data_IF_004744890762
#
_entry.id   IF_004744890762
#
_cell.length_a   1.000
_cell.length_b   1.000
_cell.length_c   1.000
_cell.angle_alpha   90.00
_cell.angle_beta   90.00
_cell.angle_gamma   90.00
#
_symmetry.space_group_name_H-M   'P 1'
#
loop_
_entity.id
_entity.type
_entity.pdbx_description
1 polymer ?
#
# COMPACT_ATOMS: atom_id res chain seq x y z
N UNK A 1 34.55 67.99 -5.37
CA UNK A 1 33.13 68.30 -4.01
C UNK A 1 32.19 67.55 -5.45
N UNK A 2 31.69 66.71 -4.92
CA UNK A 2 30.80 65.02 -6.00
C UNK A 2 29.57 66.11 -6.18
N UNK A 3 29.14 66.27 -7.02
CA UNK A 3 27.83 67.09 -6.99
C UNK A 3 26.56 66.20 -6.69
N UNK A 4 25.58 66.32 -5.89
CA UNK A 4 24.84 65.39 -5.52
C UNK A 4 23.28 65.28 -6.65
N UNK A 5 22.43 64.16 -6.52
CA UNK A 5 22.28 63.68 -7.55
C UNK A 5 20.80 65.03 -7.62
N UNK A 6 20.26 65.19 -8.45
CA UNK A 6 19.66 66.55 -8.49
C UNK A 6 17.97 65.66 -8.94
N UNK A 7 17.01 66.24 -8.64
CA UNK A 7 15.40 66.01 -8.96
C UNK A 7 15.06 65.47 -10.32
N UNK A 8 15.66 65.99 -10.97
CA UNK A 8 15.64 65.37 -12.51
C UNK A 8 15.89 63.43 -12.49
N UNK A 9 16.81 63.04 -11.19
CA UNK A 9 16.96 61.90 -11.58
C UNK A 9 16.28 61.20 -10.77
N UNK A 10 15.89 61.67 -9.73
CA UNK A 10 14.55 61.14 -9.51
C UNK A 10 13.33 60.81 -9.89
N UNK A 11 13.12 61.42 -11.01
CA UNK A 11 12.01 61.35 -12.07
C UNK A 11 12.48 60.23 -12.69
N UNK A 12 13.63 60.16 -13.57
CA UNK A 12 14.24 59.39 -14.20
C UNK A 12 14.56 57.73 -13.52
N UNK A 13 14.47 58.09 -12.10
CA UNK A 13 14.30 56.59 -11.46
C UNK A 13 12.80 56.40 -11.60
N UNK A 14 12.06 56.94 -11.17
CA UNK A 14 10.79 56.49 -11.21
C UNK A 14 10.21 56.20 -12.39
N UNK A 15 10.44 56.93 -13.41
CA UNK A 15 9.56 56.76 -14.67
C UNK A 15 10.68 55.35 -15.18
N UNK A 16 11.95 55.02 -15.34
CA UNK A 16 12.94 53.66 -15.33
C UNK A 16 12.35 52.42 -14.66
N UNK A 17 11.81 52.70 -13.33
CA UNK A 17 11.16 51.77 -12.52
C UNK A 17 10.00 51.46 -13.13
N UNK A 18 8.82 51.73 -13.75
CA UNK A 18 7.63 52.16 -13.99
C UNK A 18 7.87 51.09 -15.49
N UNK A 19 8.72 51.36 -15.94
CA UNK A 19 9.03 50.93 -17.46
C UNK A 19 9.52 49.30 -17.20
N UNK A 20 9.96 48.66 -16.28
CA UNK A 20 10.80 47.94 -15.90
C UNK A 20 9.86 47.08 -15.21
N UNK A 21 8.89 47.31 -14.69
CA UNK A 21 7.64 46.57 -14.44
C UNK A 21 6.81 46.11 -15.15
N UNK A 22 6.56 47.16 -16.02
CA UNK A 22 5.52 46.84 -17.50
C UNK A 22 6.68 45.63 -18.35
N UNK A 23 7.71 45.76 -18.53
CA UNK A 23 8.51 44.85 -18.95
C UNK A 23 8.54 43.51 -18.14
N UNK A 24 8.64 43.56 -17.04
CA UNK A 24 8.69 42.92 -16.21
C UNK A 24 7.44 41.44 -16.70
N UNK A 25 6.33 42.11 -15.95
CA UNK A 25 4.75 41.79 -16.28
C UNK A 25 4.48 41.51 -17.60
N UNK A 26 4.91 42.03 -18.86
CA UNK A 26 5.24 41.67 -20.48
C UNK A 26 5.70 40.33 -20.91
N UNK A 27 6.90 40.34 -19.91
CA UNK A 27 7.86 38.93 -20.07
C UNK A 27 6.84 37.92 -19.29
N UNK A 28 6.86 37.95 -18.09
CA UNK A 28 6.00 36.65 -17.37
C UNK A 28 5.15 36.24 -17.71
N UNK A 29 3.99 37.13 -18.67
CA UNK A 29 3.23 36.88 -19.15
C UNK A 29 3.22 36.00 -20.99
N UNK A 30 4.05 36.58 -21.56
CA UNK A 30 4.47 35.41 -22.37
C UNK A 30 5.38 34.19 -22.16
N UNK A 31 6.08 34.13 -21.09
CA UNK A 31 6.86 33.04 -20.61
C UNK A 31 5.38 31.98 -19.97
N UNK A 32 4.24 32.39 -19.81
CA UNK A 32 3.16 32.07 -18.96
C UNK A 32 2.16 31.53 -20.37
N UNK A 33 2.05 32.13 -21.12
CA UNK A 33 1.49 31.74 -22.17
C UNK A 33 1.73 30.51 -23.05
N UNK A 34 3.54 30.71 -23.18
CA UNK A 34 4.33 29.67 -23.78
C UNK A 34 4.36 28.09 -22.71
N UNK A 35 4.71 28.46 -21.36
CA UNK A 35 3.86 27.41 -21.01
C UNK A 35 2.75 26.51 -20.78
N UNK A 36 2.16 27.21 -20.85
CA UNK A 36 0.15 27.16 -21.31
C UNK A 36 0.64 25.98 -22.65
N UNK A 37 0.65 26.57 -23.62
CA UNK A 37 0.89 26.36 -24.74
C UNK A 37 1.88 24.81 -24.94
N UNK A 38 3.11 24.90 -24.34
CA UNK A 38 4.10 23.72 -24.06
C UNK A 38 3.34 22.28 -22.97
N UNK A 39 2.15 22.52 -22.23
CA UNK A 39 1.49 21.77 -21.42
C UNK A 39 -0.27 21.29 -22.67
N UNK A 40 -0.58 22.02 -23.46
CA UNK A 40 -1.41 21.46 -23.66
C UNK A 40 -1.12 20.52 -25.26
N UNK A 41 0.12 21.24 -25.38
CA UNK A 41 0.79 19.89 -26.72
C UNK A 41 1.28 19.17 -26.07
N UNK A 42 1.95 18.55 -24.95
CA UNK A 42 1.94 17.85 -24.31
C UNK A 42 0.99 16.65 -23.94
N UNK A 43 -0.11 17.50 -23.45
CA UNK A 43 -1.72 16.78 -22.77
C UNK A 43 -2.58 16.34 -24.31
N UNK A 44 -1.99 17.00 -25.21
CA UNK A 44 -2.14 16.52 -26.32
C UNK A 44 -1.67 14.67 -27.02
N UNK A 45 -0.13 15.07 -26.36
CA UNK A 45 0.80 13.91 -26.76
C UNK A 45 0.37 12.75 -25.81
N UNK A 46 0.12 12.93 -24.39
CA UNK A 46 -0.01 12.28 -23.25
C UNK A 46 -1.34 11.74 -23.64
N UNK A 47 -1.96 12.02 -24.39
CA UNK A 47 -3.77 11.60 -24.80
C UNK A 47 -3.34 10.70 -25.90
N UNK A 48 -2.88 11.04 -26.86
CA UNK A 48 -2.81 10.08 -27.98
C UNK A 48 -2.15 8.82 -27.61
N UNK A 49 -0.85 8.71 -27.06
CA UNK A 49 -0.13 8.12 -26.57
C UNK A 49 -0.98 6.80 -25.43
N UNK A 50 -1.86 7.22 -24.48
CA UNK A 50 -2.57 6.60 -23.52
C UNK A 50 -3.56 5.96 -24.61
N UNK A 51 -4.40 6.60 -25.57
CA UNK A 51 -5.40 5.88 -26.28
C UNK A 51 -4.93 5.17 -27.28
N UNK A 52 -3.53 4.72 -27.74
CA UNK A 52 -3.36 4.24 -28.86
C UNK A 52 -2.35 2.84 -27.95
N UNK A 53 -1.99 2.90 -26.86
CA UNK A 53 -1.49 1.84 -25.88
C UNK A 53 -2.14 0.95 -24.80
N UNK A 54 -3.42 1.84 -24.65
CA UNK A 54 -4.37 1.19 -23.83
C UNK A 54 -4.57 -0.43 -23.23
N UNK A 55 -4.38 -0.88 -24.19
CA UNK A 55 -4.36 -2.28 -23.97
C UNK A 55 -3.06 -2.78 -23.10
N UNK A 56 -2.05 -2.00 -23.71
CA UNK A 56 -0.23 -2.70 -22.82
C UNK A 56 -0.27 -2.21 -21.85
N UNK A 57 -1.10 -0.87 -20.99
CA UNK A 57 -1.14 0.01 -19.88
C UNK A 57 -1.92 -1.29 -19.10
N UNK A 58 -3.10 -2.11 -20.03
CA UNK A 58 -4.09 -2.74 -18.48
C UNK A 58 -3.18 -4.19 -18.64
N UNK A 59 -2.17 -4.74 -19.84
CA UNK A 59 -1.76 -5.84 -19.60
C UNK A 59 -0.50 -6.00 -19.06
N UNK A 60 0.36 -4.81 -19.01
CA UNK A 60 1.55 -4.95 -18.43
C UNK A 60 1.65 -3.83 -17.11
N UNK A 61 2.01 -4.89 -16.32
CA UNK A 61 2.09 -3.49 -15.08
C UNK A 61 3.41 -3.06 -14.71
N UNK A 62 4.71 -3.13 -15.55
CA UNK A 62 5.36 -2.38 -15.53
C UNK A 62 5.48 -1.08 -16.42
N UNK A 63 4.90 -1.35 -17.06
CA UNK A 63 4.48 -0.19 -18.24
C UNK A 63 3.22 0.61 -17.59
N UNK A 64 2.66 0.06 -17.19
CA UNK A 64 1.48 0.75 -16.40
C UNK A 64 2.17 1.43 -15.52
N UNK A 65 3.31 0.53 -14.50
CA UNK A 65 3.76 1.82 -13.60
C UNK A 65 4.80 2.82 -14.21
N UNK A 66 5.21 2.53 -15.08
CA UNK A 66 5.90 3.56 -15.31
C UNK A 66 5.14 4.81 -15.95
N UNK A 67 4.24 4.19 -16.73
CA UNK A 67 3.05 5.23 -17.31
C UNK A 67 2.83 6.37 -16.56
N UNK A 68 1.81 5.88 -14.90
CA UNK A 68 2.05 6.05 -13.94
C UNK A 68 2.86 7.45 -13.00
N UNK A 69 3.69 6.93 -13.27
CA UNK A 69 5.58 7.43 -12.62
C UNK A 69 5.41 8.76 -13.28
N UNK A 70 5.25 8.63 -14.97
CA UNK A 70 5.13 9.86 -15.67
C UNK A 70 4.00 10.64 -15.19
N UNK A 71 3.02 10.88 -15.53
CA UNK A 71 1.61 11.21 -14.73
C UNK A 71 2.13 12.08 -13.69
N UNK A 72 2.49 11.36 -12.87
CA UNK A 72 2.60 12.20 -11.41
C UNK A 72 3.98 12.93 -11.60
N UNK A 73 5.02 12.74 -12.25
CA UNK A 73 6.12 13.64 -12.63
C UNK A 73 5.59 15.58 -12.65
N UNK A 74 4.57 15.27 -13.45
CA UNK A 74 3.39 16.44 -14.35
C UNK A 74 2.72 16.92 -13.00
N UNK A 75 2.17 16.30 -12.15
CA UNK A 75 1.12 16.72 -10.95
C UNK A 75 -0.13 16.28 -11.58
N UNK A 76 0.05 15.48 -12.43
CA UNK A 76 -1.33 14.98 -13.10
C UNK A 76 -1.64 13.20 -12.60
N UNK A 77 -2.72 13.31 -12.06
CA UNK A 77 -3.14 11.88 -11.28
C UNK A 77 -4.24 11.28 -12.36
N UNK A 78 -3.59 10.53 -12.62
CA UNK A 78 -4.44 9.39 -13.92
C UNK A 78 -5.95 8.77 -13.26
N UNK A 79 -5.97 8.64 -11.78
CA UNK A 79 -6.84 8.07 -11.12
C UNK A 79 -7.86 9.45 -10.42
N UNK A 80 -7.89 10.56 -10.29
CA UNK A 80 -8.24 11.63 -9.86
C UNK A 80 -9.43 12.23 -10.67
N UNK A 81 -9.92 11.23 -11.30
CA UNK A 81 -11.04 11.93 -12.10
C UNK A 81 -12.13 11.05 -12.04
N UNK A 82 -12.75 11.07 -11.25
CA UNK A 82 -14.28 10.98 -11.02
C UNK A 82 -15.12 11.85 -11.57
N UNK A 83 -16.31 11.72 -12.27
CA UNK A 83 -17.00 12.49 -12.99
C UNK A 83 -17.46 12.51 -11.33
N UNK A 84 -17.69 13.75 -10.64
CA UNK A 84 -18.99 14.23 -10.07
C UNK A 84 -19.66 14.65 -11.06
N UNK A 85 -20.98 13.84 -11.72
CA UNK A 85 -22.40 13.65 -12.35
C UNK A 85 -23.31 13.77 -11.15
N UNK A 86 -23.28 13.05 -10.32
CA UNK A 86 -23.75 13.51 -8.59
C UNK A 86 -23.31 14.43 -7.76
N UNK A 87 -24.22 15.23 -7.23
CA UNK A 87 -23.48 16.31 -6.46
C UNK A 87 -22.71 17.64 -6.89
N UNK A 88 -23.42 18.86 -6.63
CA UNK A 88 -23.38 20.01 -7.37
C UNK A 88 -22.27 20.28 -5.87
N UNK A 89 -20.94 19.64 -5.72
CA UNK A 89 -20.18 19.66 -4.79
C UNK A 89 -18.44 20.82 -5.45
N UNK A 90 -19.01 22.48 -5.68
CA UNK A 90 -17.15 23.15 -5.97
C UNK A 90 -16.77 23.04 -6.57
N UNK A 91 -16.81 23.38 -7.65
CA UNK A 91 -15.12 23.33 -8.48
C UNK A 91 -14.20 23.69 -7.83
N UNK A 92 -13.15 23.35 -6.57
CA UNK A 92 -12.28 24.01 -5.92
C UNK A 92 -10.65 23.38 -6.28
N UNK A 93 -10.39 22.66 -7.39
CA UNK A 93 -9.72 22.60 -7.96
C UNK A 93 -9.40 23.12 -9.72
N UNK A 94 -8.37 23.87 -9.05
CA UNK A 94 -8.15 24.54 -11.01
C UNK A 94 -8.24 23.60 -11.66
N UNK A 95 -6.98 23.93 -13.13
CA UNK A 95 -7.12 23.48 -14.58
C UNK A 95 -6.62 21.89 -14.05
N UNK A 96 -5.61 21.49 -13.32
CA UNK A 96 -5.75 19.79 -12.84
C UNK A 96 -6.65 19.38 -12.25
N UNK A 97 -7.88 19.66 -11.60
CA UNK A 97 -8.63 18.98 -11.52
C UNK A 97 -9.98 18.47 -12.86
N UNK A 98 -9.97 19.34 -13.90
CA UNK A 98 -10.23 19.18 -14.54
C UNK A 98 -9.80 18.12 -15.50
N UNK A 99 -8.37 18.34 -15.62
CA UNK A 99 -7.71 16.99 -16.41
C UNK A 99 -7.67 16.02 -15.53
N UNK A 100 -7.81 15.83 -14.34
CA UNK A 100 -7.84 14.35 -14.49
C UNK A 100 -8.93 13.38 -14.50
N UNK A 101 -10.36 14.53 -14.40
CA UNK A 101 -11.86 13.86 -14.83
C UNK A 101 -12.00 13.33 -16.22
N UNK A 102 -10.79 13.96 -16.98
CA UNK A 102 -10.48 13.98 -18.48
C UNK A 102 -9.55 12.25 -18.75
N UNK A 103 -8.90 12.56 -17.97
CA UNK A 103 -8.10 10.97 -18.32
C UNK A 103 -8.91 9.89 -17.79
N UNK A 104 -9.12 10.22 -16.65
CA UNK A 104 -10.02 8.82 -16.60
C UNK A 104 -11.32 8.13 -17.28
N UNK A 105 -12.22 9.25 -17.79
CA UNK A 105 -12.88 8.86 -19.35
C UNK A 105 -12.73 8.49 -20.04
N UNK A 106 -11.08 8.68 -20.48
CA UNK A 106 -10.41 8.51 -21.59
C UNK A 106 -9.49 7.26 -21.95
N UNK A 107 -8.97 6.92 -20.41
CA UNK A 107 -8.39 5.88 -20.52
C UNK A 107 -8.62 4.62 -20.17
N UNK A 108 -9.86 4.49 -19.25
CA UNK A 108 -10.59 3.79 -18.73
C UNK A 108 -9.86 2.79 -17.13
N UNK A 109 -8.28 3.55 -17.08
CA UNK A 109 -7.35 3.37 -15.60
C UNK A 109 -8.39 3.34 -14.14
N UNK A 110 -8.80 4.33 -14.07
CA UNK A 110 -9.68 4.43 -12.56
C UNK A 110 -10.84 3.49 -12.54
N UNK A 111 -11.42 2.95 -13.84
CA UNK A 111 -12.68 2.31 -13.97
C UNK A 111 -11.57 0.91 -13.39
N UNK A 112 -10.53 0.49 -14.61
CA UNK A 112 -9.79 -0.89 -13.92
C UNK A 112 -9.06 -0.73 -12.51
N UNK A 113 -8.88 0.54 -11.81
CA UNK A 113 -8.12 0.73 -10.12
C UNK A 113 -9.41 0.45 -9.63
N UNK A 114 -10.64 0.54 -9.81
CA UNK A 114 -11.23 0.86 -8.75
C UNK A 114 -12.32 -0.60 -8.89
N UNK A 115 -12.14 -1.50 -9.73
CA UNK A 115 -12.43 -2.50 -10.28
C UNK A 115 -11.28 -3.32 -9.28
N UNK A 116 -10.24 -3.08 -9.36
CA UNK A 116 -9.08 -3.66 -8.11
C UNK A 116 -9.28 -3.65 -7.10
N UNK A 117 -10.06 -2.35 -6.39
CA UNK A 117 -10.26 -1.85 -4.69
C UNK A 117 -11.50 -2.71 -4.64
N UNK A 118 -12.49 -2.88 -5.15
CA UNK A 118 -13.86 -3.74 -4.95
C UNK A 118 -13.14 -5.14 -4.62
N UNK A 119 -12.05 -6.03 -5.60
CA UNK A 119 -11.76 -6.68 -5.43
C UNK A 119 -10.76 -6.99 -4.03
N UNK A 120 -10.07 -6.29 -3.76
CA UNK A 120 -9.32 -6.18 -2.46
C UNK A 120 -10.08 -5.79 -1.42
N UNK A 121 -11.39 -5.49 -1.71
CA UNK A 121 -12.33 -5.20 0.02
C UNK A 121 -12.74 -6.23 -0.43
N UNK A 122 -13.38 -7.58 -1.15
CA UNK A 122 -13.80 -8.78 -1.15
C UNK A 122 -13.11 -9.79 -0.47
N UNK A 123 -11.72 -9.54 -0.52
CA UNK A 123 -10.84 -10.48 -0.63
C UNK A 123 -10.41 -9.88 1.45
N UNK A 124 -10.24 -9.06 1.49
CA UNK A 124 -10.09 -8.41 2.98
C UNK A 124 -11.75 -8.53 3.99
N UNK A 125 -12.72 -8.87 3.44
CA UNK A 125 -14.26 -9.34 3.80
C UNK A 125 -14.11 -10.76 3.91
N UNK A 126 -13.35 -11.31 3.06
CA UNK A 126 -13.59 -13.11 3.08
C UNK A 126 -13.02 -13.67 3.76
N UNK A 127 -11.82 -13.05 3.89
CA UNK A 127 -10.39 -13.22 4.85
C UNK A 127 -10.44 -12.87 6.29
N UNK A 128 -11.42 -12.06 6.93
CA UNK A 128 -11.11 -11.40 7.70
C UNK A 128 -11.13 -12.06 9.12
N UNK A 129 -12.30 -13.27 9.30
CA UNK A 129 -12.58 -13.77 10.21
C UNK A 129 -11.23 -15.34 10.62
N UNK A 130 -10.50 -15.22 9.19
CA UNK A 130 -9.14 -16.28 9.11
C UNK A 130 -7.76 -15.34 10.08
N UNK A 131 -8.08 -13.81 9.49
CA UNK A 131 -6.91 -12.94 9.79
C UNK A 131 -6.99 -12.17 10.48
N UNK A 132 -7.77 -11.78 11.04
CA UNK A 132 -8.06 -10.70 11.80
C UNK A 132 -8.50 -9.38 11.02
N UNK A 133 -8.15 -9.10 9.60
CA UNK A 133 -8.33 -7.87 9.29
C UNK A 133 -6.74 -7.64 8.66
N UNK A 134 -5.87 -8.78 9.12
CA UNK A 134 -4.21 -7.86 8.28
C UNK A 134 -4.19 -9.26 7.17
N UNK A 135 -3.34 -8.83 6.05
CA UNK A 135 -2.70 -10.40 5.25
C UNK A 135 -1.78 -9.23 4.40
N UNK A 136 -0.47 -10.38 4.20
CA UNK A 136 0.66 -10.09 3.58
C UNK A 136 0.34 -9.77 1.59
N UNK A 137 0.44 -9.06 1.35
CA UNK A 137 0.93 -8.13 0.20
C UNK A 137 0.96 -9.35 -0.87
N UNK A 138 1.43 -10.54 -0.92
CA UNK A 138 1.73 -11.47 -1.79
C UNK A 138 0.62 -12.26 -1.34
N UNK A 139 0.18 -12.58 -0.58
CA UNK A 139 -1.17 -13.47 -0.20
C UNK A 139 -2.27 -12.65 -0.65
N UNK A 140 -2.02 -11.28 -0.60
CA UNK A 140 -3.44 -9.96 -0.85
C UNK A 140 -3.28 -10.74 -2.66
N UNK A 141 -2.00 -10.28 -3.44
CA UNK A 141 -2.29 -10.43 -5.19
C UNK A 141 -2.40 -12.11 -5.81
N UNK A 142 -1.98 -13.17 -4.47
CA UNK A 142 -2.35 -14.68 -4.55
C UNK A 142 -3.67 -14.44 -4.79
N UNK A 143 -4.51 -13.91 -3.83
CA UNK A 143 -5.89 -14.05 -3.95
C UNK A 143 -6.88 -13.28 -4.82
N UNK A 144 -6.23 -11.84 -5.15
CA UNK A 144 -6.47 -11.34 -6.11
C UNK A 144 -7.01 -11.87 -7.77
N UNK A 145 -5.48 -12.16 -7.99
CA UNK A 145 -5.17 -12.97 -9.17
C UNK A 145 -6.21 -14.20 -9.39
N UNK A 146 -6.10 -15.07 -8.10
CA UNK A 146 -6.93 -16.28 -8.13
C UNK A 146 -8.82 -15.68 -8.56
N UNK A 147 -9.22 -14.67 -8.19
CA UNK A 147 -10.50 -14.31 -7.90
C UNK A 147 -10.74 -13.89 -9.24
N UNK A 148 -9.68 -13.42 -10.46
CA UNK A 148 -9.59 -12.69 -11.72
C UNK A 148 -9.86 -14.19 -12.84
N UNK A 149 -8.78 -14.74 -12.31
CA UNK A 149 -8.42 -15.82 -13.22
C UNK A 149 -8.74 -17.44 -12.96
N UNK A 150 -9.47 -17.54 -11.97
CA UNK A 150 -9.46 -19.19 -11.29
C UNK A 150 -8.48 -20.07 -10.91
N UNK A 151 -7.31 -19.39 -11.48
CA UNK A 151 -5.35 -19.95 -11.13
C UNK A 151 -4.85 -18.93 -10.45
N UNK A 152 -4.04 -20.18 -9.60
CA UNK A 152 -3.24 -19.58 -8.69
C UNK A 152 -1.69 -18.94 -9.62
N UNK A 153 -1.28 -18.32 -8.67
CA UNK A 153 -0.11 -17.13 -9.23
C UNK A 153 1.31 -18.55 -9.44
N UNK A 154 1.56 -19.34 -8.62
CA UNK A 154 2.16 -20.60 -8.86
C UNK A 154 1.75 -21.32 -10.24
N UNK A 155 0.61 -21.42 -10.54
CA UNK A 155 1.07 -22.50 -12.03
C UNK A 155 1.18 -21.40 -12.92
N UNK A 156 2.84 -21.20 -13.60
CA UNK A 156 3.30 -20.84 -14.68
C UNK A 156 2.16 -21.05 -15.85
N UNK A 157 1.60 -19.52 -15.72
CA UNK A 157 0.58 -19.97 -17.03
C UNK A 157 1.08 -19.36 -18.60
N UNK A 158 1.16 -20.07 -19.46
CA UNK A 158 1.44 -20.16 -20.58
C UNK A 158 0.30 -19.72 -21.72
N UNK A 159 -0.77 -18.93 -20.87
CA UNK A 159 -2.09 -18.59 -21.47
C UNK A 159 -1.93 -16.89 -21.72
N UNK A 160 -2.56 -16.34 -23.04
CA UNK A 160 -2.97 -14.77 -22.64
C UNK A 160 -3.82 -14.39 -22.39
N UNK A 161 -4.70 -15.17 -21.65
CA UNK A 161 -5.66 -14.32 -20.54
C UNK A 161 -4.65 -13.91 -19.32
N UNK A 162 -4.14 -15.09 -19.05
CA UNK A 162 -3.28 -14.77 -17.45
C UNK A 162 -2.56 -13.60 -17.98
N UNK A 163 -2.11 -12.51 -18.70
CA UNK A 163 -1.37 -11.68 -18.71
C UNK A 163 -2.57 -10.50 -18.74
N UNK A 164 -2.84 -10.49 -18.58
CA UNK A 164 -4.40 -9.37 -18.26
C UNK A 164 -4.82 -9.08 -16.72
N UNK A 165 -4.52 -10.27 -16.25
CA UNK A 165 -4.49 -10.46 -14.77
C UNK A 165 -3.01 -10.31 -13.93
N UNK A 166 -2.11 -9.35 -14.79
CA UNK A 166 -1.41 -9.36 -13.85
C UNK A 166 -0.91 -7.70 -12.89
N UNK A 167 -1.20 -8.31 -11.49
CA UNK A 167 -1.53 -6.57 -10.48
C UNK A 167 -0.34 -7.19 -9.72
N UNK A 168 0.45 -6.14 -10.10
CA UNK A 168 1.74 -5.45 -9.20
C UNK A 168 1.37 -4.95 -7.77
N UNK A 169 2.34 -5.25 -6.66
CA UNK A 169 2.31 -4.84 -5.12
C UNK A 169 1.79 -2.78 -5.15
N UNK A 170 2.29 -1.90 -6.06
CA UNK A 170 2.25 -0.87 -6.58
C UNK A 170 0.78 -0.82 -7.29
N UNK A 171 0.01 -1.68 -7.65
CA UNK A 171 -1.36 -1.99 -8.13
C UNK A 171 -2.08 -1.81 -6.82
N UNK A 172 -1.95 -2.66 -5.79
CA UNK A 172 -2.54 -2.68 -4.95
C UNK A 172 -2.40 -1.83 -3.87
N UNK A 173 -1.25 -1.28 -4.00
CA UNK A 173 -1.27 0.15 -2.71
C UNK A 173 -1.80 1.13 -3.61
N UNK A 174 -2.08 1.53 -4.70
CA UNK A 174 -2.58 2.59 -4.75
C UNK A 174 -3.95 2.38 -4.72
N UNK A 175 -4.76 1.03 -4.79
CA UNK A 175 -6.15 0.51 -4.92
C UNK A 175 -6.48 0.95 -3.78
N UNK A 176 -6.05 0.79 -2.01
CA UNK A 176 -5.53 0.97 -0.89
C UNK A 176 -5.84 2.69 -0.86
N UNK A 177 -4.85 2.99 -1.59
CA UNK A 177 -4.74 4.49 -0.74
C UNK A 177 -5.99 5.42 -1.46
N UNK A 178 -7.05 4.60 -2.67
CA UNK A 178 -8.60 5.21 -3.26
C UNK A 178 -9.48 4.63 -2.53
N UNK A 179 -8.96 3.61 -1.77
CA UNK A 179 -10.21 3.45 -0.73
C UNK A 179 -10.55 3.97 1.03
N UNK A 180 -9.16 5.12 1.15
CA UNK A 180 -8.84 5.54 2.19
C UNK A 180 -10.06 6.70 2.47
N UNK A 181 -10.24 7.10 1.61
CA UNK A 181 -11.33 8.14 1.95
C UNK A 181 -12.74 7.66 2.14
N UNK A 182 -13.34 6.01 2.05
CA UNK A 182 -14.08 5.31 3.19
C UNK A 182 -14.64 5.76 4.38
N UNK A 183 -13.23 5.43 5.03
CA UNK A 183 -12.73 5.36 6.29
C UNK A 183 -13.26 4.03 6.92
N UNK A 184 -12.97 3.14 6.33
CA UNK A 184 -13.09 1.65 6.43
C UNK A 184 -11.74 0.89 6.65
N UNK A 185 -10.64 1.80 7.29
CA UNK A 185 -9.33 1.63 8.05
C UNK A 185 -8.68 0.57 7.13
N UNK A 186 -8.65 0.64 6.07
CA UNK A 186 -8.22 0.30 4.69
C UNK A 186 -6.59 1.30 4.64
N UNK A 187 -5.72 0.74 4.87
CA UNK A 187 -3.96 0.88 5.52
C UNK A 187 -3.26 0.03 4.46
N UNK A 188 -2.13 0.68 4.36
CA UNK A 188 -0.97 -0.83 3.85
C UNK A 188 0.19 0.10 4.95
N UNK A 189 0.71 -1.46 5.81
CA UNK A 189 1.18 -1.15 7.06
C UNK A 189 2.67 -1.66 6.52
N UNK A 190 3.64 -1.48 7.48
CA UNK A 190 5.15 -2.31 7.16
C UNK A 190 5.61 -2.83 8.17
N UNK A 191 5.88 -4.30 8.41
CA UNK A 191 5.95 -4.97 9.63
C UNK A 191 6.89 -5.71 9.60
N UNK A 192 7.91 -5.62 10.00
CA UNK A 192 9.17 -6.03 9.64
C UNK A 192 9.63 -5.53 8.62
N UNK A 193 10.22 -6.76 7.78
CA UNK A 193 10.69 -6.52 6.12
C UNK A 193 9.59 -6.75 5.44
N UNK A 194 7.96 -6.94 5.88
CA UNK A 194 6.98 -7.32 4.54
C UNK A 194 5.84 -6.24 4.95
N UNK A 195 5.44 -5.76 3.64
CA UNK A 195 3.79 -5.27 3.86
C UNK A 195 3.05 -6.00 4.07
N UNK A 196 2.00 -5.33 4.60
CA UNK A 196 0.57 -5.61 4.80
C UNK A 196 -0.70 -4.67 4.38
N UNK A 197 -1.64 -5.18 4.15
CA UNK A 197 -2.90 -4.69 4.13
C UNK A 197 -3.98 -4.63 5.28
N UNK A 198 -4.31 -3.61 5.83
CA UNK A 198 -5.04 -3.43 6.84
C UNK A 198 -6.44 -3.77 6.28
N UNK A 199 -7.27 -3.89 6.87
CA UNK A 199 -9.02 -3.62 6.68
C UNK A 199 -9.99 -3.53 7.85
N UNK A 200 -9.19 -2.87 8.74
CA UNK A 200 -10.13 -2.75 10.27
C UNK A 200 -9.68 -1.36 10.39
N UNK A 201 -10.50 -0.97 11.45
CA UNK A 201 -9.87 0.78 11.70
C UNK A 201 -9.81 0.91 12.72
N UNK A 202 -9.04 -0.38 13.19
CA UNK A 202 -7.98 -0.21 14.98
C UNK A 202 -6.73 -0.20 14.64
N UNK A 203 -6.24 1.29 15.14
CA UNK A 203 -4.82 1.59 14.89
C UNK A 203 -3.98 0.27 15.63
N UNK A 204 -2.92 -0.02 14.97
CA UNK A 204 -2.02 -0.68 15.35
C UNK A 204 -1.23 -0.24 16.56
N UNK A 205 -0.91 -0.40 17.72
CA UNK A 205 -0.50 0.01 18.85
C UNK A 205 0.75 -0.14 18.49
N UNK A 206 2.20 0.20 19.05
CA UNK A 206 3.34 -0.08 19.00
C UNK A 206 4.30 -1.18 19.19
N UNK A 207 3.45 -1.74 20.60
CA UNK A 207 3.18 -3.23 21.03
C UNK A 207 2.72 -3.99 19.96
N UNK A 208 2.24 -4.10 19.28
CA UNK A 208 1.44 -5.13 18.90
C UNK A 208 1.97 -5.01 17.10
N UNK A 209 2.94 -3.72 16.63
CA UNK A 209 3.48 -4.12 16.02
C UNK A 209 5.08 -4.80 16.02
N UNK A 210 5.18 -4.46 17.30
CA UNK A 210 6.84 -5.07 17.43
C UNK A 210 6.34 -7.11 17.37
N UNK A 211 5.33 -7.28 18.30
CA UNK A 211 4.76 -8.41 18.55
C UNK A 211 4.76 -9.20 17.30
N UNK A 212 4.54 -8.41 16.48
CA UNK A 212 4.06 -8.95 15.26
C UNK A 212 5.27 -9.25 14.10
N UNK A 213 6.24 -8.03 14.10
CA UNK A 213 7.41 -8.02 13.63
C UNK A 213 8.11 -9.27 14.02
N UNK A 214 8.39 -9.77 15.62
CA UNK A 214 8.49 -10.63 15.81
C UNK A 214 8.27 -11.82 15.13
N UNK A 215 7.03 -12.21 15.08
CA UNK A 215 6.59 -13.15 14.64
C UNK A 215 6.58 -12.77 12.82
N UNK A 216 6.91 -11.93 12.58
CA UNK A 216 7.06 -11.97 10.76
C UNK A 216 8.43 -12.56 10.15
N UNK A 217 9.67 -12.40 11.50
CA UNK A 217 10.71 -12.71 10.38
C UNK A 217 11.08 -13.98 11.30
N UNK A 218 11.66 -14.84 9.79
CA UNK A 218 11.99 -16.02 9.71
C UNK A 218 13.28 -15.81 10.52
N UNK A 219 13.88 -15.44 10.68
CA UNK A 219 15.21 -15.05 11.92
C UNK A 219 15.31 -14.52 13.59
N UNK A 220 13.71 -14.58 13.82
CA UNK A 220 13.53 -14.02 15.14
C UNK A 220 13.36 -14.81 15.89
N UNK A 221 13.58 -13.87 17.16
CA UNK A 221 13.20 -14.94 18.33
C UNK A 221 12.10 -15.77 18.51
N UNK A 222 10.95 -15.41 17.66
CA UNK A 222 9.64 -16.30 18.00
C UNK A 222 10.26 -17.49 17.75
N UNK A 223 9.71 -18.43 18.97
CA UNK A 223 9.96 -19.78 18.78
C UNK A 223 8.60 -20.50 17.47
N UNK A 224 9.11 -21.82 16.94
CA UNK A 224 8.77 -22.11 16.34
C UNK A 224 7.92 -23.91 16.68
N UNK A 225 6.64 -24.36 16.31
CA UNK A 225 6.58 -26.21 16.74
C UNK A 225 6.34 -26.85 15.72
N UNK A 226 6.34 -28.00 15.98
CA UNK A 226 6.70 -28.79 15.32
C UNK A 226 6.43 -28.67 13.17
N UNK A 227 4.93 -27.83 13.26
CA UNK A 227 5.18 -27.88 11.65
C UNK A 227 5.18 -26.52 11.39
N UNK A 228 6.62 -25.82 12.47
CA UNK A 228 7.48 -24.64 11.75
C UNK A 228 6.57 -23.50 11.89
N UNK A 229 5.48 -23.52 12.02
CA UNK A 229 4.93 -22.12 12.60
C UNK A 229 5.18 -20.69 13.65
N UNK A 230 5.54 -19.74 13.43
CA UNK A 230 6.28 -18.93 14.98
C UNK A 230 5.14 -18.57 15.31
N UNK A 231 5.54 -19.11 16.81
CA UNK A 231 4.48 -18.62 18.10
C UNK A 231 5.89 -17.74 18.85
N UNK A 232 4.70 -16.65 19.62
CA UNK A 232 5.45 -16.09 21.24
C UNK A 232 4.85 -16.69 22.21
N UNK A 233 5.91 -16.71 23.12
CA UNK A 233 5.41 -16.83 24.75
C UNK A 233 5.36 -15.63 25.85
N UNK A 234 4.98 -15.62 26.70
CA UNK A 234 5.31 -14.53 27.63
C UNK A 234 6.70 -14.28 28.03
N UNK A 235 7.29 -15.63 28.34
CA UNK A 235 8.85 -15.61 28.80
C UNK A 235 9.86 -15.40 27.25
N UNK A 236 9.11 -15.49 26.04
CA UNK A 236 9.85 -14.95 24.69
C UNK A 236 9.90 -13.33 24.97
N UNK A 237 9.16 -13.03 24.92
CA UNK A 237 8.53 -11.06 24.91
C UNK A 237 9.62 -10.37 25.84
N UNK A 238 10.32 -11.31 27.17
CA UNK A 238 11.20 -10.74 28.16
C UNK A 238 12.27 -11.41 28.66
N UNK A 239 13.78 -11.13 27.53
CA UNK A 239 14.50 -12.33 27.72
C UNK A 239 15.84 -11.33 29.00
N UNK A 240 16.35 -12.27 29.91
CA UNK A 240 16.93 -12.01 31.20
C UNK A 240 17.73 -11.16 31.00
N UNK A 241 18.47 -10.33 29.71
CA UNK A 241 19.44 -9.39 29.23
C UNK A 241 17.86 -8.36 28.30
N UNK A 242 17.65 -7.20 28.49
CA UNK A 242 16.34 -6.22 28.61
C UNK A 242 16.61 -5.16 27.16
N UNK A 243 17.34 -5.64 26.28
CA UNK A 243 17.40 -5.19 25.02
C UNK A 243 16.52 -5.64 23.74
N UNK A 244 15.07 -5.53 23.95
CA UNK A 244 14.68 -5.94 22.41
C UNK A 244 14.39 -5.00 21.16
N UNK A 245 15.70 -5.32 20.25
CA UNK A 245 15.88 -4.19 19.37
C UNK A 245 15.38 -5.05 18.14
N UNK A 246 13.72 -4.63 18.21
CA UNK A 246 13.24 -5.36 16.53
C UNK A 246 13.36 -4.27 15.68
N UNK A 247 13.79 -4.37 14.48
CA UNK A 247 13.76 -4.05 13.28
C UNK A 247 12.88 -2.96 12.37
N UNK A 248 13.03 -1.96 12.53
CA UNK A 248 12.08 -0.86 11.90
C UNK A 248 11.39 0.36 12.89
N UNK A 249 11.96 0.08 14.26
CA UNK A 249 11.76 1.31 15.11
C UNK A 249 12.67 1.68 14.89
N UNK A 250 12.85 3.40 15.31
CA UNK A 250 13.97 4.41 15.02
C UNK A 250 14.56 4.30 16.41
N UNK A 251 15.77 4.91 16.57
CA UNK A 251 17.01 5.27 17.48
C UNK A 251 16.58 5.76 19.10
N UNK A 252 15.23 5.87 19.36
CA UNK A 252 14.31 5.66 20.18
C UNK A 252 13.80 4.46 20.96
N UNK A 253 14.98 3.58 21.53
CA UNK A 253 14.95 2.25 21.97
C UNK A 253 14.23 2.64 23.23
N UNK A 254 12.90 2.56 22.97
CA UNK A 254 11.74 2.55 24.94
C UNK A 254 11.61 0.91 25.25
N UNK A 255 12.35 0.87 26.56
CA UNK A 255 11.87 -0.27 27.71
C UNK A 255 12.20 -1.61 27.23
N UNK A 256 12.39 -2.06 27.77
CA UNK A 256 12.68 -3.60 28.81
C UNK A 256 10.84 -3.81 28.71
N UNK A 257 10.46 -4.85 28.13
CA UNK A 257 9.16 -5.48 28.64
C UNK A 257 8.87 -5.54 29.68
N UNK A 258 8.08 -5.12 30.54
CA UNK A 258 7.75 -5.40 31.96
C UNK A 258 6.64 -6.74 31.57
N UNK A 259 6.21 -7.72 32.63
CA UNK A 259 5.29 -8.49 32.82
C UNK A 259 4.05 -8.19 32.89
N UNK A 260 3.70 -7.13 33.06
CA UNK A 260 2.76 -6.55 33.08
C UNK A 260 2.01 -5.76 31.31
N UNK A 261 3.26 -5.06 30.86
CA UNK A 261 3.14 -4.69 29.80
C UNK A 261 2.93 -5.85 28.49
N UNK A 262 3.51 -6.99 28.45
CA UNK A 262 3.58 -8.22 28.06
C UNK A 262 2.17 -8.95 28.16
N UNK A 263 1.34 -9.28 29.09
CA UNK A 263 -0.24 -9.69 29.29
C UNK A 263 -0.99 -8.59 28.92
N UNK A 264 -1.14 -7.47 29.16
CA UNK A 264 -1.51 -6.51 28.68
C UNK A 264 -1.61 -6.26 26.82
N UNK A 265 -0.38 -6.12 26.94
CA UNK A 265 -0.54 -6.34 24.82
C UNK A 265 -1.26 -7.89 24.42
N UNK A 266 -0.37 -8.85 24.88
CA UNK A 266 -1.29 -10.07 24.29
C UNK A 266 -2.58 -10.34 24.29
N UNK A 267 -3.08 -10.02 25.83
CA UNK A 267 -4.59 -9.89 25.96
C UNK A 267 -5.35 -8.93 25.36
N UNK A 268 -4.69 -7.48 24.82
CA UNK A 268 -5.72 -6.94 23.87
C UNK A 268 -5.35 -7.40 22.53
N UNK A 269 -4.33 -8.01 22.16
CA UNK A 269 -4.05 -8.52 20.97
C UNK A 269 -4.91 -10.10 20.68
N UNK A 270 -5.37 -10.51 21.70
CA UNK A 270 -6.20 -12.20 21.69
C UNK A 270 -7.68 -11.40 21.70
N UNK A 271 -7.92 -10.62 22.64
CA UNK A 271 -8.96 -10.63 23.24
C UNK A 271 -10.28 -9.15 22.34
N UNK A 272 -9.51 -8.28 22.01
CA UNK A 272 -9.61 -7.19 21.37
C UNK A 272 -9.97 -7.10 20.29
N UNK A 273 -8.57 -7.74 19.67
CA UNK A 273 -8.38 -7.45 17.99
C UNK A 273 -8.72 -8.25 17.23
N UNK A 274 -8.61 -9.43 17.77
CA UNK A 274 -8.58 -11.06 17.39
C UNK A 274 -7.67 -11.17 16.49
N UNK A 275 -6.23 -10.47 16.39
CA UNK A 275 -4.99 -10.89 15.11
C UNK A 275 -4.10 -11.79 16.27
N UNK A 276 -4.06 -12.82 16.94
CA UNK A 276 -3.39 -13.76 17.74
C UNK A 276 -4.48 -14.58 18.10
N UNK A 277 -3.95 -16.19 18.32
CA UNK A 277 -4.97 -17.13 18.44
C UNK A 277 -3.55 -17.93 19.43
N UNK A 278 -4.61 -17.97 20.76
CA UNK A 278 -4.17 -18.83 22.57
C UNK A 278 -4.12 -20.39 22.01
N UNK A 279 -3.19 -20.65 22.38
CA UNK A 279 -3.54 -22.20 22.63
C UNK A 279 -2.81 -22.50 23.99
N UNK A 280 -3.78 -22.82 24.76
CA UNK A 280 -3.81 -22.89 26.35
C UNK A 280 -3.71 -24.29 26.99
N UNK A 281 -3.47 -25.35 25.85
CA UNK A 281 -3.05 -27.07 26.26
C UNK A 281 -1.39 -27.10 26.05
N UNK A 282 -1.33 -26.30 25.82
CA UNK A 282 0.47 -26.35 26.67
C UNK A 282 0.90 -25.32 27.34
N UNK A 283 1.94 -25.45 28.61
CA UNK A 283 2.99 -24.41 29.24
C UNK A 283 4.43 -24.78 28.34
N UNK A 284 4.65 -23.38 28.83
CA UNK A 284 4.39 -21.97 28.75
C UNK A 284 3.24 -21.72 27.42
N UNK A 285 1.61 -20.88 28.17
CA UNK A 285 0.55 -20.68 26.84
C UNK A 285 1.78 -19.85 25.74
N UNK A 286 0.77 -20.60 24.38
CA UNK A 286 1.55 -20.35 22.88
C UNK A 286 -0.06 -19.24 22.13
N UNK A 287 1.28 -18.36 21.42
CA UNK A 287 -0.01 -17.32 20.86
C UNK A 287 0.83 -17.34 19.69
N UNK A 288 -0.10 -17.33 18.65
CA UNK A 288 0.51 -17.50 16.85
C UNK A 288 -0.46 -16.29 16.50
N UNK A 289 -0.14 -15.82 15.65
CA UNK A 289 -0.60 -14.73 14.63
C UNK A 289 -1.18 -15.14 13.46
N UNK A 290 -2.50 -14.92 13.17
CA UNK A 290 -3.25 -15.42 12.52
C UNK A 290 -2.57 -14.69 11.03
N UNK A 291 -2.32 -13.33 11.32
CA UNK A 291 -2.20 -12.60 9.56
C UNK A 291 -0.80 -12.58 9.35
N UNK A 292 0.05 -13.06 10.25
CA UNK A 292 1.51 -12.99 9.75
C UNK A 292 2.54 -14.00 10.09
N UNK A 293 1.96 -15.12 10.54
CA UNK A 293 2.38 -16.35 10.64
C UNK A 293 2.58 -17.50 9.08
N UNK A 294 3.62 -17.60 8.17
CA UNK A 294 3.73 -18.31 7.38
C UNK A 294 3.33 -19.59 7.76
N UNK A 295 2.87 -20.45 7.42
CA UNK A 295 2.47 -21.73 7.07
C UNK A 295 1.07 -22.44 8.08
N UNK A 296 0.20 -20.91 8.49
CA UNK A 296 -0.90 -21.35 9.38
C UNK A 296 -1.95 -21.62 8.43
N UNK A 297 -2.05 -21.25 7.12
CA UNK A 297 -2.87 -21.01 6.02
C UNK A 297 -2.86 -21.60 4.60
N UNK A 298 -1.44 -21.84 4.53
CA UNK A 298 -0.33 -22.89 3.50
C UNK A 298 -0.75 -23.67 3.31
N UNK A 299 -1.08 -24.65 4.27
CA UNK A 299 -1.72 -26.23 4.03
C UNK A 299 -2.86 -26.48 3.30
N UNK A 300 -3.09 -25.44 1.95
CA UNK A 300 -3.97 -25.63 0.99
C UNK A 300 -3.30 -26.69 -0.22
N UNK A 301 -1.39 -26.69 0.00
CA UNK A 301 -1.35 -27.36 -1.33
C UNK A 301 -0.33 -28.14 -1.07
N UNK A 302 0.08 -28.41 0.16
CA UNK A 302 1.26 -29.63 0.90
C UNK A 302 0.61 -30.32 1.33
N UNK A 303 -0.48 -30.84 1.89
CA UNK A 303 -1.03 -31.51 2.47
C UNK A 303 -1.73 -32.84 2.11
N UNK A 304 -1.91 -32.77 0.74
CA UNK A 304 -2.20 -33.80 -0.41
C UNK A 304 -1.23 -35.00 -0.75
N UNK A 305 0.23 -35.01 -0.07
CA UNK A 305 0.89 -36.47 -0.65
C UNK A 305 1.57 -37.07 0.70
N UNK A 306 1.33 -36.39 1.37
CA UNK A 306 1.91 -37.30 3.09
C UNK A 306 0.92 -38.19 3.99
N UNK A 307 -0.28 -37.59 3.56
CA UNK A 307 -1.62 -38.74 4.15
C UNK A 307 -1.76 -39.58 3.74
N UNK A 308 -1.22 -40.40 3.02
CA UNK A 308 -1.81 -41.40 2.52
C UNK A 308 -2.00 -42.57 3.60
N UNK A 309 -3.27 -43.11 3.53
CA UNK A 309 -3.79 -44.04 4.73
C UNK A 309 -3.12 -45.57 4.89
N UNK A 310 -1.88 -45.45 4.01
CA UNK A 310 -1.21 -46.90 4.46
C UNK A 310 0.14 -46.12 5.13
N UNK A 311 0.23 -45.27 5.49
CA UNK A 311 1.40 -45.33 6.73
C UNK A 311 1.06 -45.16 8.06
N UNK A 312 -0.86 -44.72 8.38
CA UNK A 312 -1.18 -45.00 9.74
C UNK A 312 -1.59 -46.50 9.78
N UNK A 313 -1.84 -47.50 8.87
CA UNK A 313 -1.69 -48.89 8.97
C UNK A 313 -0.72 -49.68 9.50
N UNK A 314 0.41 -48.96 8.60
CA UNK A 314 1.54 -49.30 9.16
C UNK A 314 2.01 -49.76 10.68
N UNK A 315 2.11 -48.87 11.39
CA UNK A 315 2.21 -48.28 12.46
C UNK A 315 1.43 -49.52 13.52
N UNK A 316 0.04 -49.54 13.29
CA UNK A 316 -1.23 -50.76 13.68
C UNK A 316 -0.22 -52.09 13.74
N UNK A 317 0.33 -52.84 12.94
CA UNK A 317 1.01 -53.52 13.00
C UNK A 317 2.46 -54.62 13.80
N UNK A 318 2.82 -53.38 14.29
CA UNK A 318 4.07 -53.88 15.18
C UNK A 318 3.47 -53.51 16.68
#
# INVERSE_FOLDING_TARGET
MRRGPGIAALDRSAYSSAQYSLLGDSLTNLQLTELRSQLDTFANALRSFASSHRNDIRRDPAFRHAFQKMCVSIGVDPLAGAPSSASGASSRGGAAGKMAGLWNNLLGLGDWQYELGIQVVDVCISTRHLNGGLIEMQDMINRVTLLRTGKSVTVRSTDESSKEALISEEDVIRSVKTLQPLGAGYEVVTIGAKRFVRSVPKELDTDSTVILAILSATNSRALRDVQGIPYITLDSLMPPNSTLVAPGLGAGGKSAWTEERAIAALQDMSSKSGMLWVDEGTYPVRYYSLGVAEGIWSTGSKVQDDCSLSSFLAESQM
#
